data_IF_840216917474
#
_entry.id   IF_840216917474
#
_cell.length_a   1.000
_cell.length_b   1.000
_cell.length_c   1.000
_cell.angle_alpha   90.00
_cell.angle_beta   90.00
_cell.angle_gamma   90.00
#
_symmetry.space_group_name_H-M   'P 1'
#
loop_
_entity.id
_entity.type
_entity.pdbx_description
1 polymer ?
#
# COMPACT_ATOMS: atom_id res chain seq x y z
N UNK A 1 9.06 -13.45 -17.75
CA UNK A 1 8.63 -13.73 -16.34
C UNK A 1 8.53 -13.23 -14.87
N UNK A 2 9.99 -14.47 -14.61
CA UNK A 2 9.62 -13.60 -13.28
C UNK A 2 10.23 -12.27 -12.97
N UNK A 3 10.84 -11.58 -13.60
CA UNK A 3 10.75 -9.97 -13.80
C UNK A 3 9.82 -9.16 -13.57
N UNK A 4 8.56 -9.76 -14.33
CA UNK A 4 7.58 -8.99 -13.98
C UNK A 4 6.62 -9.23 -12.96
N UNK A 5 6.74 -10.52 -12.30
CA UNK A 5 5.76 -10.40 -10.79
C UNK A 5 6.83 -9.65 -9.77
N UNK A 6 8.46 -9.71 -10.13
CA UNK A 6 9.06 -8.89 -8.80
C UNK A 6 8.75 -7.26 -9.31
N UNK A 7 8.91 -6.73 -10.53
CA UNK A 7 8.00 -5.44 -10.46
C UNK A 7 7.05 -5.59 -9.95
N UNK A 8 5.94 -6.38 -10.17
CA UNK A 8 4.64 -5.62 -9.48
C UNK A 8 4.69 -5.73 -8.18
N UNK A 9 5.33 -7.15 -7.47
CA UNK A 9 5.30 -6.96 -5.86
C UNK A 9 6.33 -5.82 -5.70
N UNK A 10 7.64 -5.49 -6.43
CA UNK A 10 7.58 -3.59 -5.98
C UNK A 10 6.77 -2.74 -6.11
N UNK A 11 5.69 -2.46 -6.65
CA UNK A 11 4.79 -1.43 -6.94
C UNK A 11 3.84 -1.62 -6.25
N UNK A 12 3.47 -2.99 -5.56
CA UNK A 12 2.59 -3.33 -4.40
C UNK A 12 3.21 -2.83 -2.99
N UNK A 13 4.29 -3.31 -2.94
CA UNK A 13 4.91 -2.24 -1.81
C UNK A 13 5.05 -1.07 -1.67
N UNK A 14 5.51 -0.13 -3.12
CA UNK A 14 5.38 1.08 -2.99
C UNK A 14 4.44 1.61 -3.14
N UNK A 15 2.74 1.29 -3.17
CA UNK A 15 1.65 1.66 -3.04
C UNK A 15 1.32 1.29 -1.44
N UNK A 16 2.07 0.06 -0.61
CA UNK A 16 1.37 0.18 0.62
C UNK A 16 2.84 1.25 1.91
N UNK A 17 3.65 1.94 0.91
CA UNK A 17 4.61 3.16 1.40
C UNK A 17 4.25 4.32 1.14
N UNK A 18 3.36 5.10 1.15
CA UNK A 18 3.16 6.58 0.52
C UNK A 18 4.06 7.45 1.47
N UNK A 19 4.64 7.10 2.43
CA UNK A 19 5.21 7.90 3.35
C UNK A 19 6.94 7.95 2.79
N UNK A 20 6.94 6.94 1.74
CA UNK A 20 8.99 6.51 1.34
C UNK A 20 9.16 7.53 0.27
N UNK A 21 9.75 8.63 0.59
CA UNK A 21 10.47 9.39 -0.53
C UNK A 21 10.31 9.05 -2.05
N UNK A 22 10.02 10.03 -3.37
CA UNK A 22 10.66 9.29 -4.49
C UNK A 22 11.77 9.60 -4.54
N UNK A 23 12.87 8.71 -4.25
CA UNK A 23 14.17 8.94 -4.29
C UNK A 23 14.70 7.72 -4.45
N UNK A 24 15.81 7.29 -4.90
CA UNK A 24 16.93 6.16 -4.52
C UNK A 24 16.34 5.11 -3.63
N UNK A 25 16.53 6.15 -2.75
CA UNK A 25 16.64 5.77 -1.29
C UNK A 25 15.09 4.39 -0.82
N UNK A 26 13.77 5.06 -1.57
CA UNK A 26 12.97 4.20 -1.58
C UNK A 26 13.00 3.21 -2.53
N UNK A 27 14.07 2.97 -3.63
CA UNK A 27 13.92 2.04 -3.82
C UNK A 27 14.93 0.62 -3.26
N UNK A 28 16.00 1.51 -2.77
CA UNK A 28 16.73 0.30 -1.86
C UNK A 28 15.88 0.06 -0.91
N UNK A 29 14.83 0.55 0.07
CA UNK A 29 14.15 0.14 1.15
C UNK A 29 13.14 -0.90 0.58
N UNK A 30 12.22 -0.78 -0.96
CA UNK A 30 11.47 -1.52 -1.26
C UNK A 30 12.04 -3.25 -2.05
N UNK A 31 13.78 -3.00 -2.21
CA UNK A 31 14.44 -3.93 -2.49
C UNK A 31 14.49 -4.75 -0.97
N UNK A 32 14.94 -4.19 -0.01
CA UNK A 32 15.10 -4.51 1.17
C UNK A 32 14.24 -5.42 1.74
N UNK A 33 12.83 -4.65 1.93
CA UNK A 33 11.61 -5.38 2.20
C UNK A 33 11.49 -6.73 1.64
N UNK A 34 11.48 -6.87 -0.04
CA UNK A 34 11.57 -7.69 -0.36
C UNK A 34 12.40 -8.98 -0.48
N UNK A 35 13.45 -8.80 0.16
CA UNK A 35 14.93 -9.37 0.24
C UNK A 35 14.87 -10.13 1.87
N UNK A 36 14.28 -9.27 2.72
CA UNK A 36 13.93 -9.38 3.95
C UNK A 36 12.45 -10.52 4.24
N UNK A 37 11.55 -10.27 3.03
CA UNK A 37 10.23 -11.72 3.29
C UNK A 37 10.61 -12.14 2.32
N UNK A 38 11.35 -12.52 1.44
CA UNK A 38 11.66 -13.83 0.34
C UNK A 38 11.98 -14.84 1.10
N UNK A 39 11.54 -16.17 0.67
CA UNK A 39 11.23 -17.52 1.48
C UNK A 39 12.83 -18.57 0.71
N UNK A 40 13.74 -18.11 1.82
CA UNK A 40 14.52 -19.16 1.31
C UNK A 40 14.32 -20.33 0.38
N UNK A 41 14.22 -21.31 -0.13
CA UNK A 41 14.31 -22.22 -1.43
C UNK A 41 15.70 -23.69 -1.93
N UNK A 42 16.30 -23.00 -1.34
CA UNK A 42 17.76 -23.72 -1.64
C UNK A 42 17.60 -25.45 -1.32
N UNK A 43 17.09 -25.25 -0.18
CA UNK A 43 16.70 -26.93 0.29
C UNK A 43 15.50 -27.74 -0.63
N UNK A 44 14.28 -26.93 -1.04
CA UNK A 44 13.71 -27.47 -2.02
C UNK A 44 14.47 -27.76 -3.64
N UNK A 45 15.13 -26.96 -4.19
CA UNK A 45 16.27 -26.93 -5.37
C UNK A 45 17.39 -27.44 -4.96
N UNK A 46 17.71 -28.65 -4.83
CA UNK A 46 19.54 -29.42 -4.97
C UNK A 46 19.98 -29.07 -6.18
N UNK A 47 21.28 -28.57 -5.88
CA UNK A 47 22.02 -28.29 -6.69
C UNK A 47 22.47 -26.89 -7.29
N UNK A 48 20.94 -25.84 -6.65
CA UNK A 48 20.86 -24.81 -6.93
C UNK A 48 21.37 -23.76 -5.79
N UNK A 49 22.07 -24.73 -4.48
CA UNK A 49 22.10 -23.73 -3.67
C UNK A 49 23.26 -22.77 -3.42
N UNK A 50 22.88 -21.56 -2.96
CA UNK A 50 23.24 -20.23 -2.98
C UNK A 50 23.19 -19.51 -4.79
N UNK A 51 22.54 -20.23 -5.70
CA UNK A 51 22.29 -19.48 -6.87
C UNK A 51 21.21 -18.68 -6.79
N UNK A 52 20.00 -18.82 -6.00
CA UNK A 52 18.86 -18.62 -6.30
C UNK A 52 18.44 -16.95 -5.30
N UNK A 53 19.85 -16.46 -5.13
CA UNK A 53 19.64 -15.48 -4.70
C UNK A 53 19.45 -14.93 -3.12
N UNK A 54 18.20 -14.22 -3.02
CA UNK A 54 17.46 -13.74 -1.45
C UNK A 54 16.47 -15.05 -1.51
N UNK A 55 16.48 -15.78 -2.14
CA UNK A 55 15.20 -16.97 -2.35
C UNK A 55 13.90 -16.04 -3.47
N UNK A 56 12.61 -17.11 -2.94
CA UNK A 56 11.30 -16.84 -3.68
C UNK A 56 10.52 -15.68 -2.81
N UNK A 57 10.16 -14.93 -3.96
CA UNK A 57 9.25 -13.72 -3.51
C UNK A 57 7.85 -14.22 -2.77
N UNK A 58 7.87 -13.47 -1.85
CA UNK A 58 6.70 -12.94 -0.85
C UNK A 58 6.00 -12.19 -0.87
N UNK A 59 5.22 -11.55 -1.68
CA UNK A 59 4.20 -10.56 -1.93
C UNK A 59 3.40 -10.22 -1.10
N UNK A 60 2.59 -11.56 -0.36
CA UNK A 60 2.02 -11.24 0.66
C UNK A 60 2.38 -10.97 2.21
N UNK A 61 3.80 -11.60 2.09
CA UNK A 61 4.43 -11.33 3.62
C UNK A 61 5.02 -9.54 3.72
N UNK A 62 5.86 -8.94 2.53
CA UNK A 62 6.24 -7.85 1.96
C UNK A 62 5.08 -6.81 1.83
N UNK A 63 4.19 -6.92 1.57
CA UNK A 63 2.75 -5.54 2.13
C UNK A 63 2.57 -6.11 3.47
N UNK A 64 2.48 -7.44 4.10
CA UNK A 64 1.61 -7.16 5.56
C UNK A 64 3.09 -6.40 6.37
N UNK A 65 4.01 -5.86 6.28
CA UNK A 65 4.84 -5.19 6.78
C UNK A 65 5.05 -4.55 6.42
N UNK A 66 4.23 -3.77 5.81
CA UNK A 66 3.80 -2.34 5.66
C UNK A 66 3.30 -1.83 6.43
N UNK A 67 3.19 -0.43 6.80
CA UNK A 67 1.87 0.09 7.77
C UNK A 67 0.46 -0.44 7.57
N UNK A 68 0.41 -0.38 8.84
CA UNK A 68 -1.54 -1.05 8.72
C UNK A 68 -2.50 -0.38 7.69
N UNK A 69 -3.60 -0.80 6.89
CA UNK A 69 -4.21 0.27 5.91
C UNK A 69 -4.75 0.95 6.67
N UNK A 70 -4.82 2.72 5.77
CA UNK A 70 -4.99 3.44 6.54
C UNK A 70 -6.50 3.31 6.67
N UNK A 71 -6.86 3.73 7.65
CA UNK A 71 -8.44 3.72 8.07
C UNK A 71 -9.26 4.32 6.86
N UNK A 72 -10.51 3.17 6.32
CA UNK A 72 -11.37 3.69 5.33
C UNK A 72 -12.11 5.55 5.95
N UNK A 73 -11.81 6.26 4.95
CA UNK A 73 -12.10 7.56 5.02
C UNK A 73 -10.90 8.41 6.02
N UNK A 74 -9.66 7.85 6.62
CA UNK A 74 -8.35 8.89 6.90
C UNK A 74 -8.25 9.64 5.94
N UNK A 75 -8.52 11.27 5.42
CA UNK A 75 -7.59 11.43 4.57
C UNK A 75 -6.68 12.38 4.58
N UNK A 76 -6.18 12.70 6.18
CA UNK A 76 -5.01 13.33 6.43
C UNK A 76 -3.84 12.74 7.19
N UNK A 77 -4.42 11.27 7.34
CA UNK A 77 -3.65 10.05 7.55
C UNK A 77 -3.47 10.28 9.29
N UNK A 78 -3.65 11.22 9.90
CA UNK A 78 -3.39 11.14 11.12
C UNK A 78 -3.71 10.16 12.30
N UNK A 79 -4.81 8.57 11.72
CA UNK A 79 -4.97 7.25 11.99
C UNK A 79 -6.48 7.43 12.90
N UNK A 80 -7.17 8.58 12.66
CA UNK A 80 -8.41 8.71 13.31
C UNK A 80 -9.49 8.70 12.18
N UNK A 81 -10.49 8.56 11.77
CA UNK A 81 -11.92 9.38 11.29
C UNK A 81 -11.84 10.38 11.81
N UNK A 82 -12.37 11.75 11.58
CA UNK A 82 -13.20 12.54 12.37
C UNK A 82 -13.32 13.92 11.61
N UNK A 83 -13.36 15.57 12.49
CA UNK A 83 -13.93 16.54 11.54
C UNK A 83 -12.96 17.27 10.16
N UNK A 84 -11.43 17.26 10.66
CA UNK A 84 -10.25 17.12 9.77
C UNK A 84 -10.64 16.51 8.61
N UNK A 85 -11.35 15.45 8.42
CA UNK A 85 -11.45 14.69 7.15
C UNK A 85 -12.60 14.79 6.88
N UNK A 86 -13.71 14.77 7.48
CA UNK A 86 -15.08 15.31 7.23
C UNK A 86 -14.62 16.55 6.42
N UNK A 87 -14.03 17.50 6.62
CA UNK A 87 -13.42 18.66 5.77
C UNK A 87 -13.09 18.60 4.11
N UNK A 88 -11.98 17.77 4.42
CA UNK A 88 -11.18 16.85 3.45
C UNK A 88 -12.03 16.56 2.27
N UNK A 89 -13.49 16.14 2.76
CA UNK A 89 -14.15 15.13 1.68
C UNK A 89 -15.27 16.33 1.54
N UNK A 90 -15.56 17.20 1.94
CA UNK A 90 -16.30 18.19 1.86
C UNK A 90 -16.00 19.36 0.77
N UNK A 91 -14.59 19.45 0.97
CA UNK A 91 -13.85 20.24 -0.12
C UNK A 91 -14.29 20.06 -1.49
N UNK A 92 -13.63 18.76 -1.42
CA UNK A 92 -13.47 18.00 -2.92
C UNK A 92 -14.81 17.25 -3.32
N UNK A 93 -15.99 18.17 -2.81
CA UNK A 93 -17.56 17.37 -3.23
C UNK A 93 -17.71 17.50 -4.52
N UNK A 94 -17.92 16.39 -5.33
CA UNK A 94 -18.35 16.37 -7.01
C UNK A 94 -17.10 16.52 -7.54
N UNK A 95 -15.65 16.22 -7.09
CA UNK A 95 -14.34 16.22 -7.72
C UNK A 95 -14.31 15.01 -8.55
N UNK A 96 -13.81 13.99 -10.02
CA UNK A 96 -13.22 13.02 -9.83
C UNK A 96 -12.46 13.10 -9.86
N UNK A 97 -11.81 11.64 -9.49
CA UNK A 97 -10.27 11.30 -9.35
C UNK A 97 -9.17 11.53 -8.02
N UNK A 98 -10.35 12.52 -7.14
CA UNK A 98 -9.99 13.10 -5.99
C UNK A 98 -9.39 11.37 -4.86
N UNK A 99 -8.82 11.86 -4.04
CA UNK A 99 -8.25 10.80 -2.59
C UNK A 99 -9.75 10.93 -1.77
N UNK A 100 -10.49 11.96 -1.96
CA UNK A 100 -11.83 11.87 -1.36
C UNK A 100 -12.61 10.82 -1.81
N UNK A 101 -12.43 10.50 -2.93
CA UNK A 101 -13.38 9.09 -3.19
C UNK A 101 -12.90 7.84 -2.99
N UNK A 102 -13.09 7.92 -1.31
CA UNK A 102 -13.31 6.73 -0.51
C UNK A 102 -13.88 5.38 -0.81
N UNK A 103 -14.88 5.22 -1.77
CA UNK A 103 -15.35 4.35 -2.58
C UNK A 103 -14.83 3.75 -3.87
N UNK A 104 -14.24 4.76 -4.02
CA UNK A 104 -13.13 4.70 -5.81
C UNK A 104 -14.36 4.14 -6.88
N UNK A 105 -15.55 5.07 -6.95
CA UNK A 105 -16.70 4.97 -7.76
C UNK A 105 -16.42 6.00 -8.71
N UNK A 106 -15.22 6.67 -8.64
CA UNK A 106 -14.96 8.08 -9.78
C UNK A 106 -15.23 9.26 -9.29
N UNK A 107 -16.03 9.40 -8.43
CA UNK A 107 -16.50 10.74 -7.98
C UNK A 107 -16.64 11.20 -6.67
N UNK A 108 -16.53 11.84 -5.75
CA UNK A 108 -17.02 12.01 -4.42
C UNK A 108 -18.29 12.51 -4.71
N UNK A 109 -19.15 11.66 -3.53
CA UNK A 109 -20.59 12.35 -3.51
C UNK A 109 -21.11 11.58 -2.44
N UNK A 110 -21.79 11.70 -2.49
CA UNK A 110 -23.11 10.99 -0.95
C UNK A 110 -22.35 10.13 -0.66
N UNK A 111 -22.49 9.01 -1.72
CA UNK A 111 -21.90 7.46 -0.77
C UNK A 111 -20.77 7.34 -0.54
N UNK A 112 -19.70 8.21 -0.47
CA UNK A 112 -18.25 8.59 -0.27
C UNK A 112 -18.54 9.14 1.32
N UNK A 113 -19.10 10.08 1.33
CA UNK A 113 -20.00 10.64 2.88
C UNK A 113 -20.91 9.66 3.75
N UNK A 114 -20.95 8.50 3.20
CA UNK A 114 -21.95 7.57 3.55
C UNK A 114 -21.09 6.19 4.53
N UNK A 115 -19.93 6.35 3.56
CA UNK A 115 -18.49 5.47 4.01
C UNK A 115 -17.86 6.33 4.95
N UNK A 116 -17.76 7.15 5.01
CA UNK A 116 -16.93 8.04 5.71
C UNK A 116 -17.57 8.34 7.27
N UNK A 117 -18.81 8.83 7.15
CA UNK A 117 -19.60 8.15 8.38
C UNK A 117 -19.89 7.12 8.86
N UNK A 118 -19.59 5.76 8.63
CA UNK A 118 -19.50 4.49 9.16
C UNK A 118 -18.21 4.41 9.40
N UNK A 119 -17.48 5.07 9.20
CA UNK A 119 -15.88 4.82 10.15
C UNK A 119 -15.23 5.81 10.92
N UNK A 120 -16.49 6.95 10.92
CA UNK A 120 -16.49 8.19 12.04
C UNK A 120 -16.03 7.46 13.32
N UNK A 121 -15.13 8.13 13.78
CA UNK A 121 -14.42 7.78 15.19
C UNK A 121 -14.46 8.93 16.48
N UNK A 122 -14.57 10.22 15.97
CA UNK A 122 -15.13 11.38 16.84
C UNK A 122 -14.40 12.57 16.70
#
# INVERSE_FOLDING_TARGET
LAAAFASGTAALIRSQHPEWPRTTYAAEQTMDLMAATSINIDALNPGFENKLGVGRIDPAAAVAAGPPMPIVGDLDADGDVDLADLAGLLSDFGAVHSSADVNADGVVDLTDLAVMLGAFTG
#
